data_IF_488508830867
#
_entry.id   IF_488508830867
#
_cell.length_a   1.000
_cell.length_b   1.000
_cell.length_c   1.000
_cell.angle_alpha   90.00
_cell.angle_beta   90.00
_cell.angle_gamma   90.00
#
_symmetry.space_group_name_H-M   'P 1'
#
loop_
_entity.id
_entity.type
_entity.pdbx_description
1 polymer ?
#
# COMPACT_ATOMS: atom_id res chain seq x y z
N UNK A 1 10.73 -9.74 9.89
CA UNK A 1 10.45 -9.10 8.47
C UNK A 1 9.11 -9.68 8.23
N UNK A 2 7.76 -8.64 7.81
CA UNK A 2 7.10 -9.41 7.27
C UNK A 2 6.87 -10.68 6.12
N UNK A 3 5.90 -11.60 6.64
CA UNK A 3 6.22 -12.81 5.41
C UNK A 3 4.72 -11.97 4.19
N UNK A 4 5.25 -12.39 3.10
CA UNK A 4 4.16 -12.44 2.08
C UNK A 4 3.49 -13.67 2.49
N UNK A 5 1.67 -13.14 2.24
CA UNK A 5 1.04 -14.14 2.66
C UNK A 5 0.01 -14.50 1.42
N UNK A 6 -0.32 -13.48 0.56
CA UNK A 6 -1.12 -13.25 -0.41
C UNK A 6 -0.66 -12.07 -0.97
N UNK A 7 -0.87 -12.61 -2.72
CA UNK A 7 -0.91 -10.95 -3.39
C UNK A 7 -2.22 -11.08 -4.32
N UNK A 8 -2.82 -9.94 -4.14
CA UNK A 8 -4.03 -9.32 -4.97
C UNK A 8 -3.45 -8.21 -6.02
N UNK A 9 -4.12 -8.82 -7.21
CA UNK A 9 -4.35 -7.99 -8.26
C UNK A 9 -5.23 -7.59 -8.96
N UNK A 10 -5.58 -6.58 -9.55
CA UNK A 10 -6.86 -5.78 -10.38
C UNK A 10 -6.65 -5.31 -11.45
N UNK A 11 -7.12 -5.30 -12.86
CA UNK A 11 -6.78 -4.25 -13.92
C UNK A 11 -7.98 -3.46 -14.03
N UNK A 12 -9.13 -3.85 -13.66
CA UNK A 12 -10.37 -3.18 -13.73
C UNK A 12 -10.91 -4.51 -15.19
N UNK A 13 -10.74 -5.44 -15.46
CA UNK A 13 -11.00 -6.23 -15.73
C UNK A 13 -10.84 -8.21 -14.83
N UNK A 14 -10.13 -8.49 -14.78
CA UNK A 14 -9.59 -9.39 -13.67
C UNK A 14 -8.96 -9.50 -12.78
N UNK A 15 -9.41 -9.88 -11.68
CA UNK A 15 -8.89 -9.82 -10.79
C UNK A 15 -8.08 -11.47 -10.09
N UNK A 16 -7.05 -10.92 -9.46
CA UNK A 16 -6.23 -12.30 -9.14
C UNK A 16 -6.10 -12.42 -7.62
N UNK A 17 -5.73 -13.56 -7.23
CA UNK A 17 -5.47 -13.85 -5.88
C UNK A 17 -4.69 -14.89 -6.09
N UNK A 18 -3.36 -14.76 -5.91
CA UNK A 18 -1.97 -15.13 -6.18
C UNK A 18 -1.49 -15.93 -4.48
N UNK A 19 -1.66 -16.85 -4.63
CA UNK A 19 -0.89 -17.81 -3.53
C UNK A 19 0.67 -17.54 -3.66
N UNK A 20 1.63 -16.99 -2.94
CA UNK A 20 3.11 -17.19 -3.23
C UNK A 20 3.72 -18.21 -3.09
N UNK A 21 2.77 -19.17 -2.37
CA UNK A 21 3.27 -20.59 -1.59
C UNK A 21 4.40 -21.27 -3.12
N UNK A 22 5.12 -21.70 -2.89
CA UNK A 22 5.66 -22.68 -4.37
C UNK A 22 6.23 -21.99 -5.64
N UNK A 23 5.77 -20.83 -5.63
CA UNK A 23 6.06 -19.76 -6.78
C UNK A 23 7.63 -19.42 -6.44
N UNK A 24 8.47 -19.74 -7.62
CA UNK A 24 9.84 -19.88 -7.62
C UNK A 24 10.17 -18.35 -8.74
N UNK A 25 9.78 -18.10 -9.40
CA UNK A 25 9.86 -17.45 -10.46
C UNK A 25 8.86 -16.25 -10.55
N UNK A 26 9.30 -15.08 -10.08
CA UNK A 26 8.66 -13.41 -10.12
C UNK A 26 8.74 -12.63 -11.20
N UNK A 27 9.55 -13.42 -12.33
CA UNK A 27 10.06 -12.78 -13.49
C UNK A 27 8.83 -12.11 -14.23
N UNK A 28 7.49 -12.80 -14.62
CA UNK A 28 6.30 -11.98 -15.16
C UNK A 28 5.68 -10.73 -14.14
N UNK A 29 5.51 -10.82 -12.83
CA UNK A 29 5.36 -10.12 -11.99
C UNK A 29 6.30 -8.88 -11.54
N UNK A 30 7.62 -9.07 -11.71
CA UNK A 30 8.73 -7.95 -11.08
C UNK A 30 8.43 -7.09 -12.67
N UNK A 31 8.10 -7.71 -14.06
CA UNK A 31 7.97 -6.91 -15.60
C UNK A 31 6.75 -6.09 -15.22
N UNK A 32 5.60 -6.50 -14.51
CA UNK A 32 4.43 -5.46 -14.31
C UNK A 32 4.97 -4.50 -13.54
N UNK A 33 5.88 -4.53 -11.96
CA UNK A 33 5.86 -3.21 -11.27
C UNK A 33 6.75 -3.13 -12.10
N UNK A 34 7.60 -3.04 -13.05
CA UNK A 34 8.97 -1.85 -13.91
C UNK A 34 8.31 -1.30 -14.79
N UNK A 35 7.27 -2.07 -15.29
CA UNK A 35 6.80 -0.78 -16.90
C UNK A 35 6.22 0.46 -16.58
N UNK A 36 6.74 1.41 -16.45
CA UNK A 36 6.06 2.65 -16.60
C UNK A 36 5.22 2.98 -17.35
N UNK A 37 4.60 2.18 -17.86
CA UNK A 37 3.14 2.24 -18.69
C UNK A 37 1.86 1.86 -18.02
N UNK A 38 2.22 1.19 -16.70
CA UNK A 38 1.12 0.38 -15.64
C UNK A 38 1.74 1.53 -14.16
N UNK A 39 0.67 2.21 -14.02
CA UNK A 39 0.21 2.82 -13.15
C UNK A 39 0.14 1.66 -11.85
N UNK A 40 0.63 1.82 -10.90
CA UNK A 40 0.41 0.62 -9.43
C UNK A 40 -0.25 1.55 -8.15
N UNK A 41 -1.62 1.29 -8.10
CA UNK A 41 -2.25 1.99 -7.09
C UNK A 41 -2.33 1.00 -5.38
N UNK A 42 -1.73 1.44 -4.50
CA UNK A 42 -1.97 1.16 -2.97
C UNK A 42 -2.68 1.97 -2.25
N UNK A 43 -3.36 1.35 -0.94
CA UNK A 43 -3.68 2.51 -0.14
C UNK A 43 -3.46 1.67 1.25
N UNK A 44 -2.57 3.17 1.65
CA UNK A 44 -1.90 3.45 3.12
C UNK A 44 -0.93 1.73 2.90
N UNK A 45 0.14 2.03 1.41
CA UNK A 45 1.12 0.83 1.11
C UNK A 45 2.40 0.64 1.95
N UNK A 46 2.75 1.94 2.79
CA UNK A 46 3.90 2.03 3.14
C UNK A 46 4.37 1.02 3.85
N UNK A 47 3.71 -0.07 4.82
CA UNK A 47 3.75 -1.07 4.68
C UNK A 47 4.65 -2.06 4.00
N UNK A 48 3.77 -2.53 2.82
CA UNK A 48 3.67 -2.92 1.64
C UNK A 48 4.95 -2.57 0.62
N UNK A 49 5.49 -1.51 0.49
CA UNK A 49 6.76 -1.45 0.43
C UNK A 49 7.83 -2.28 0.71
N UNK A 50 7.65 -2.09 2.24
CA UNK A 50 8.65 -3.14 2.77
C UNK A 50 9.05 -4.77 1.94
N UNK A 51 7.81 -5.22 2.19
CA UNK A 51 7.72 -6.46 1.83
C UNK A 51 8.00 -6.36 0.35
N UNK A 52 7.62 -5.53 -0.82
CA UNK A 52 8.40 -5.19 -2.50
C UNK A 52 9.53 -5.23 -2.10
N UNK A 53 10.33 -4.74 -1.06
CA UNK A 53 11.77 -4.44 -0.97
C UNK A 53 12.36 -5.93 -0.79
N UNK A 54 11.74 -6.66 0.46
CA UNK A 54 12.26 -8.00 0.84
C UNK A 54 11.76 -9.19 -0.05
N UNK A 55 10.84 -9.09 -0.47
CA UNK A 55 10.33 -10.06 -1.49
C UNK A 55 11.46 -10.45 -2.55
N UNK A 56 10.72 -9.12 -3.50
CA UNK A 56 11.35 -8.81 -4.79
C UNK A 56 12.65 -7.81 -4.76
N UNK A 57 13.18 -7.38 -4.04
CA UNK A 57 14.21 -6.37 -4.03
C UNK A 57 13.96 -5.06 -4.80
N UNK A 58 12.76 -5.09 -4.93
CA UNK A 58 12.37 -3.60 -5.99
C UNK A 58 10.73 -2.93 -5.49
N UNK A 59 10.89 -1.55 -5.86
CA UNK A 59 9.92 -1.05 -5.50
C UNK A 59 8.83 -1.38 -6.77
N UNK A 60 7.32 -1.11 -6.56
CA UNK A 60 6.68 -1.03 -8.03
C UNK A 60 6.82 0.74 -8.29
N UNK A 61 6.77 0.54 -9.89
CA UNK A 61 6.70 2.23 -10.21
C UNK A 61 6.21 2.13 -11.87
N UNK A 62 5.82 3.52 -11.99
CA UNK A 62 5.31 4.77 -11.00
C UNK A 62 4.07 3.57 -9.78
N UNK A 63 3.90 4.23 -8.62
CA UNK A 63 3.46 3.93 -7.72
C UNK A 63 2.33 4.89 -7.10
N UNK A 64 0.90 4.70 -7.00
CA UNK A 64 -0.11 5.82 -6.17
C UNK A 64 -0.42 5.35 -4.99
N UNK A 65 -0.34 6.11 -3.77
CA UNK A 65 -1.02 5.88 -2.17
C UNK A 65 -1.97 6.69 -2.47
N UNK A 66 -3.35 6.02 -2.54
CA UNK A 66 -4.78 6.77 -2.65
C UNK A 66 -4.81 7.21 -1.07
N UNK A 67 -4.07 6.62 -0.23
CA UNK A 67 -4.29 7.25 1.02
C UNK A 67 -3.81 8.99 1.39
N UNK A 68 -2.44 8.78 0.65
CA UNK A 68 -1.82 10.27 0.52
C UNK A 68 -2.77 11.17 -0.72
N UNK A 69 -3.03 10.49 -1.80
CA UNK A 69 -4.43 11.80 -2.73
C UNK A 69 -5.15 11.89 -1.89
N UNK A 70 -6.18 11.20 -1.12
CA UNK A 70 -7.26 11.60 -0.15
C UNK A 70 -6.88 12.52 1.11
N UNK A 71 -5.64 12.72 2.08
CA UNK A 71 -5.24 13.53 2.61
C UNK A 71 -4.61 15.11 1.80
N UNK A 72 -4.45 15.46 0.21
CA UNK A 72 -4.33 16.59 -0.07
C UNK A 72 -6.01 16.69 -0.45
N UNK A 73 -7.13 16.15 -0.40
CA UNK A 73 -8.17 16.63 -0.68
C UNK A 73 -8.90 16.76 0.62
N UNK A 74 -7.95 16.72 1.51
CA UNK A 74 -8.70 17.29 2.98
C UNK A 74 -8.99 16.09 4.32
N UNK A 75 -8.76 14.80 3.53
CA UNK A 75 -9.33 13.41 4.50
C UNK A 75 -7.94 13.05 5.51
N UNK A 76 -8.46 12.58 6.65
CA UNK A 76 -7.36 12.15 7.65
C UNK A 76 -6.21 11.93 6.99
N UNK A 77 -5.08 12.04 7.58
CA UNK A 77 -3.31 11.45 7.03
C UNK A 77 -3.88 9.77 7.13
N UNK A 78 -4.54 9.31 8.01
CA UNK A 78 -4.72 7.79 8.75
C UNK A 78 -6.01 7.28 8.14
N UNK A 79 -6.58 7.35 7.03
CA UNK A 79 -7.98 7.11 6.39
C UNK A 79 -7.84 6.07 6.31
N UNK A 80 -8.45 5.17 6.80
CA UNK A 80 -8.43 3.28 6.50
C UNK A 80 -9.15 3.53 4.80
N UNK A 81 -8.86 2.14 4.55
CA UNK A 81 -9.92 1.64 2.89
C UNK A 81 -10.78 1.85 3.50
N UNK A 82 -11.64 0.76 4.40
CA UNK A 82 -13.10 0.90 4.80
C UNK A 82 -14.25 1.96 4.65
N UNK A 83 -13.10 2.72 5.56
CA UNK A 83 -13.77 4.44 5.19
C UNK A 83 -14.15 5.26 3.76
N UNK A 84 -12.86 4.85 3.26
CA UNK A 84 -12.47 5.64 2.12
C UNK A 84 -13.79 4.34 1.43
N UNK A 85 -14.22 3.35 1.29
CA UNK A 85 -15.14 2.51 0.15
C UNK A 85 -16.85 3.21 1.16
N UNK A 86 -16.62 2.98 2.19
CA UNK A 86 -17.68 3.83 2.45
C UNK A 86 -18.07 5.08 1.91
N UNK A 87 -17.43 5.95 1.37
CA UNK A 87 -17.59 7.43 1.45
C UNK A 87 -17.88 7.74 -0.07
N UNK A 88 -17.10 6.44 -0.83
CA UNK A 88 -17.22 6.61 -1.85
C UNK A 88 -17.88 5.62 -2.80
N UNK A 89 -18.57 4.50 -2.23
CA UNK A 89 -19.26 3.02 -2.24
C UNK A 89 -20.04 3.30 -2.10
N UNK A 90 -20.94 3.46 -1.08
CA UNK A 90 -21.76 2.94 0.29
C UNK A 90 -21.88 1.86 1.10
N UNK A 91 -20.67 1.22 0.81
CA UNK A 91 -20.50 -0.36 1.04
C UNK A 91 -19.55 0.05 2.36
N UNK A 92 -20.24 -0.96 3.58
CA UNK A 92 -19.62 -1.31 4.76
C UNK A 92 -18.89 -2.57 4.82
N UNK A 93 -17.18 -2.97 4.44
CA UNK A 93 -16.62 -3.59 4.69
C UNK A 93 -16.57 -4.74 6.25
N UNK A 94 -16.83 -5.77 5.82
CA UNK A 94 -16.66 -6.92 6.86
C UNK A 94 -14.93 -6.57 7.52
N UNK A 95 -14.39 -6.17 8.47
CA UNK A 95 -13.46 -6.58 9.22
C UNK A 95 -12.65 -7.47 10.11
N UNK A 96 -13.83 -8.81 9.32
CA UNK A 96 -13.24 -10.02 10.52
C UNK A 96 -12.22 -10.55 9.91
N UNK A 97 -11.81 -10.57 8.79
CA UNK A 97 -10.68 -11.50 8.59
C UNK A 97 -9.31 -10.72 8.47
N UNK A 98 -9.23 -9.29 8.90
CA UNK A 98 -7.97 -8.49 8.47
C UNK A 98 -6.98 -9.14 9.39
N UNK A 99 -7.21 -9.95 10.52
CA UNK A 99 -6.31 -10.22 11.50
C UNK A 99 -5.63 -11.76 11.88
N UNK A 100 -6.72 -12.88 10.87
CA UNK A 100 -6.54 -13.82 10.30
C UNK A 100 -5.19 -14.32 10.59
N UNK A 101 -4.53 -15.89 9.96
CA UNK A 101 -3.22 -15.90 9.75
C UNK A 101 -3.44 -16.26 8.09
N UNK A 102 -2.85 -15.68 7.07
CA UNK A 102 -2.93 -15.41 6.44
C UNK A 102 -1.60 -16.12 5.37
N UNK A 103 -0.82 -17.09 6.35
CA UNK A 103 0.05 -18.23 5.83
C UNK A 103 -0.54 -19.61 6.46
N UNK A 104 -1.60 -19.35 6.63
CA UNK A 104 -2.23 -21.18 6.57
C UNK A 104 -2.83 -21.35 5.64
N UNK A 105 -2.69 -22.84 5.25
CA UNK A 105 -3.31 -23.38 3.70
C UNK A 105 -4.30 -24.27 4.01
N UNK A 106 -5.22 -24.44 3.59
CA UNK A 106 -6.06 -23.60 2.81
C UNK A 106 -6.63 -22.10 3.28
N UNK A 107 -6.44 -21.10 2.04
CA UNK A 107 -7.30 -19.98 2.42
C UNK A 107 -9.00 -20.09 2.88
N UNK A 108 -9.56 -19.84 3.76
CA UNK A 108 -10.68 -19.75 4.01
C UNK A 108 -11.65 -19.17 2.47
N UNK A 109 -12.88 -19.22 2.52
CA UNK A 109 -13.60 -18.58 1.40
C UNK A 109 -13.98 -17.09 2.08
N UNK A 110 -14.23 -16.85 2.69
CA UNK A 110 -14.00 -15.59 3.21
C UNK A 110 -12.79 -14.67 3.19
N UNK A 111 -11.95 -15.31 3.79
CA UNK A 111 -10.58 -14.55 3.44
C UNK A 111 -10.32 -13.94 1.95
N UNK A 112 -10.12 -15.10 1.03
CA UNK A 112 -10.72 -14.89 -0.49
C UNK A 112 -11.56 -13.57 -0.93
N UNK A 113 -12.65 -13.65 0.06
CA UNK A 113 -13.43 -12.66 -0.81
C UNK A 113 -12.74 -11.02 0.42
N UNK A 114 -12.25 -11.69 1.82
CA UNK A 114 -11.77 -10.34 2.17
C UNK A 114 -10.92 -9.80 0.91
N UNK A 115 -9.94 -10.25 0.54
CA UNK A 115 -8.52 -9.76 -0.34
C UNK A 115 -9.09 -9.76 -1.98
N UNK A 116 -10.12 -9.73 -2.46
CA UNK A 116 -10.89 -9.84 -3.09
C UNK A 116 -11.22 -8.23 -3.24
N UNK A 117 -11.93 -7.81 -1.76
CA UNK A 117 -12.63 -6.41 -1.55
C UNK A 117 -11.13 -5.49 -1.67
N UNK A 118 -10.09 -5.68 -0.85
CA UNK A 118 -9.21 -4.72 -1.06
C UNK A 118 -8.74 -3.99 -2.36
N UNK A 119 -9.01 -4.85 -3.39
CA UNK A 119 -8.22 -4.28 -4.37
C UNK A 119 -9.53 -4.00 -5.63
N UNK A 120 -10.73 -4.90 -5.46
CA UNK A 120 -12.09 -4.33 -6.45
C UNK A 120 -12.42 -2.85 -6.30
N UNK A 121 -12.35 -2.12 -5.07
CA UNK A 121 -12.76 -1.50 -4.42
C UNK A 121 -11.61 -0.29 -5.04
N UNK A 122 -10.77 -0.32 -4.62
CA UNK A 122 -9.41 0.61 -5.01
C UNK A 122 -9.34 1.31 -6.05
N UNK A 123 -9.53 -0.02 -7.44
CA UNK A 123 -9.11 0.93 -8.79
C UNK A 123 -10.56 2.12 -9.21
N UNK A 124 -11.68 1.93 -8.86
CA UNK A 124 -12.98 2.72 -9.52
C UNK A 124 -12.56 4.15 -8.52
N UNK A 125 -12.36 3.67 -7.49
CA UNK A 125 -12.22 4.49 -6.51
C UNK A 125 -11.13 5.66 -6.37
N UNK A 126 -9.87 5.11 -7.15
CA UNK A 126 -8.88 5.66 -7.21
C UNK A 126 -8.74 6.90 -8.55
N UNK A 127 -9.75 6.06 -9.42
CA UNK A 127 -10.44 7.21 -10.81
C UNK A 127 -10.80 8.23 -10.24
N UNK A 128 -12.06 8.47 -9.13
CA UNK A 128 -12.69 9.42 -8.54
C UNK A 128 -11.71 10.24 -7.74
N UNK A 129 -10.92 9.79 -7.12
CA UNK A 129 -9.82 10.49 -6.62
C UNK A 129 -8.98 11.24 -6.73
N UNK A 130 -8.35 10.56 -7.82
CA UNK A 130 -7.57 11.56 -8.80
C UNK A 130 -7.92 12.73 -9.65
N UNK A 131 -9.27 12.51 -9.70
CA UNK A 131 -9.99 13.72 -10.62
C UNK A 131 -10.53 14.83 -9.08
N UNK A 132 -10.64 14.53 -7.87
CA UNK A 132 -10.82 15.81 -6.86
C UNK A 132 -9.24 16.07 -6.93
N UNK A 133 -8.35 14.64 -6.97
CA UNK A 133 -7.50 15.81 -6.07
C UNK A 133 -6.26 16.91 -7.83
N UNK A 134 -7.28 16.84 -8.91
CA UNK A 134 -6.33 17.24 -9.76
C UNK A 134 -7.43 18.64 -9.60
N UNK A 135 -8.86 18.20 -9.42
CA UNK A 135 -9.94 19.85 -9.30
C UNK A 135 -9.26 20.70 -8.08
N UNK A 136 -8.29 20.07 -6.65
CA UNK A 136 -8.05 20.72 -5.67
C UNK A 136 -6.62 21.56 -6.21
N UNK A 137 -5.66 21.30 -7.17
CA UNK A 137 -4.64 22.09 -7.77
C UNK A 137 -3.63 20.99 -6.85
N UNK A 138 -3.78 20.15 -6.12
CA UNK A 138 -3.03 19.68 -5.15
C UNK A 138 -1.99 18.15 -5.74
N UNK A 139 -2.29 17.77 -7.33
CA UNK A 139 -2.10 16.90 -7.91
C UNK A 139 -0.75 16.23 -8.21
N UNK A 140 0.18 17.52 -8.31
CA UNK A 140 1.45 17.05 -8.55
C UNK A 140 2.09 17.04 -7.65
N UNK A 141 1.55 17.54 -6.08
CA UNK A 141 2.35 17.75 -4.78
C UNK A 141 1.79 16.59 -4.10
N UNK A 142 0.51 15.57 -4.52
CA UNK A 142 0.30 14.33 -3.83
C UNK A 142 1.31 13.04 -4.45
N UNK A 143 1.41 13.27 -5.79
CA UNK A 143 2.51 13.04 -6.69
C UNK A 143 4.09 12.70 -5.95
N UNK A 144 4.28 13.98 -5.97
CA UNK A 144 5.88 14.46 -5.36
C UNK A 144 5.94 13.40 -3.76
N UNK A 145 4.63 13.62 -3.00
CA UNK A 145 4.63 12.64 -1.97
C UNK A 145 5.27 11.34 -2.06
N UNK A 146 4.03 10.88 -3.00
CA UNK A 146 4.11 9.12 -3.11
C UNK A 146 5.61 8.81 -3.89
N UNK A 147 6.07 9.78 -4.69
CA UNK A 147 7.52 9.15 -4.67
C UNK A 147 8.69 9.38 -3.17
N UNK A 148 8.40 10.16 -2.82
CA UNK A 148 8.71 11.08 -1.18
C UNK A 148 9.00 9.51 -0.49
N UNK A 149 7.68 8.99 -0.25
CA UNK A 149 7.87 7.83 0.22
C UNK A 149 8.38 6.41 0.02
N UNK A 150 8.36 6.08 -1.26
CA UNK A 150 9.31 5.29 -1.59
C UNK A 150 10.52 5.04 -1.74
N UNK A 151 10.93 6.84 -1.47
CA UNK A 151 12.67 6.95 -1.28
C UNK A 151 12.91 6.80 -0.06
N UNK A 152 12.13 7.55 0.77
CA UNK A 152 11.87 7.02 2.54
C UNK A 152 12.40 5.77 2.63
N UNK A 153 11.47 4.56 2.17
CA UNK A 153 11.66 3.26 2.01
C UNK A 153 12.88 2.87 1.42
N UNK A 154 13.61 3.11 0.50
CA UNK A 154 14.83 2.76 -0.22
C UNK A 154 15.90 3.27 0.85
N UNK A 155 15.79 4.29 1.40
CA UNK A 155 16.68 4.43 2.49
C UNK A 155 17.36 3.58 3.34
N UNK A 156 18.53 2.89 3.39
CA UNK A 156 19.43 2.33 4.48
C UNK A 156 19.93 3.70 5.60
N UNK A 157 19.12 3.66 6.39
CA UNK A 157 19.38 4.18 7.45
C UNK A 157 20.83 3.41 8.04
N UNK A 158 21.58 4.09 8.72
CA UNK A 158 22.55 3.39 9.82
C UNK A 158 22.00 3.57 11.27
N UNK A 159 22.68 2.42 11.69
CA UNK A 159 22.10 1.56 12.82
C UNK A 159 22.02 2.76 13.80
N UNK A 160 22.87 3.07 14.38
CA UNK A 160 23.46 4.68 15.21
C UNK A 160 22.39 5.89 14.69
N UNK A 161 21.44 6.09 13.46
CA UNK A 161 20.62 6.87 13.43
C UNK A 161 19.02 6.43 13.85
N UNK A 162 18.67 5.35 13.54
CA UNK A 162 17.36 4.48 13.68
C UNK A 162 16.77 4.88 14.34
N UNK A 163 16.94 5.75 15.59
CA UNK A 163 16.42 6.30 16.84
C UNK A 163 15.57 7.51 15.94
N UNK A 164 15.90 8.30 15.27
CA UNK A 164 15.13 9.33 14.53
C UNK A 164 14.19 9.20 14.22
N UNK A 165 13.79 8.03 13.53
CA UNK A 165 12.60 7.00 13.11
C UNK A 165 11.79 7.03 14.15
N UNK A 166 11.83 6.83 15.20
CA UNK A 166 10.81 6.57 16.62
C UNK A 166 9.77 8.03 17.03
N UNK A 167 8.74 7.71 16.55
CA UNK A 167 8.10 8.55 16.87
C UNK A 167 8.25 9.34 17.84
N UNK A 168 7.80 10.70 17.57
CA UNK A 168 8.71 12.23 19.26
C UNK A 168 9.80 12.03 19.26
N UNK A 169 10.83 11.14 18.52
CA UNK A 169 12.10 10.96 18.80
C UNK A 169 13.09 12.86 19.35
N UNK A 170 12.22 13.59 18.48
CA UNK A 170 13.13 15.24 19.36
C UNK A 170 12.28 15.04 19.96
N UNK A 171 11.67 14.59 20.94
CA UNK A 171 11.08 15.07 22.44
C UNK A 171 12.57 14.31 23.63
N UNK A 172 13.10 13.45 22.68
CA UNK A 172 14.22 12.84 23.61
C UNK A 172 15.36 13.89 24.21
N UNK A 173 15.90 13.74 25.17
CA UNK A 173 16.95 14.34 25.90
C UNK A 173 18.04 13.70 25.00
N UNK A 174 19.55 14.17 25.58
CA UNK A 174 20.27 13.69 24.43
C UNK A 174 20.89 11.89 25.95
N UNK A 175 20.35 12.55 27.03
CA UNK A 175 20.29 11.28 28.19
C UNK A 175 19.73 9.97 27.56
N UNK A 176 18.79 10.41 26.79
CA UNK A 176 17.95 8.91 26.70
C UNK A 176 18.04 8.69 24.84
N UNK A 177 19.01 9.26 24.41
CA UNK A 177 19.63 8.64 23.01
C UNK A 177 20.76 8.46 23.19
N UNK A 178 21.75 8.00 24.02
CA UNK A 178 22.51 7.37 24.22
C UNK A 178 22.29 5.81 24.76
#
# INVERSE_FOLDING_TARGET
>A
YPQLGLIQLFDGEHLALIDPLGITDWSPLKAILRDPSITKFLHAGSEDLEVFLNVFGELPQPLIDTQILAAFCGRPMSWGFASMVEEYSGVTLDKSESRTDWLARPLTERQCEYAAADVWYLLPITAKLMVETEASGWLPAALDECRLMQMRRQEVVAPEDAWRDITNAWQLRTRQLA
#
